data_IF_471234031861
#
_entry.id   IF_471234031861
#
_cell.length_a   1.000
_cell.length_b   1.000
_cell.length_c   1.000
_cell.angle_alpha   90.00
_cell.angle_beta   90.00
_cell.angle_gamma   90.00
#
_symmetry.space_group_name_H-M   'P 1'
#
loop_
_entity.id
_entity.type
_entity.pdbx_description
1 polymer ?
#
# COMPACT_ATOMS: atom_id res chain seq x y z
N UNK A 1 -71.19 -86.09 2.40
CA UNK A 1 -70.63 -85.53 3.08
C UNK A 1 -70.91 -83.93 4.32
N UNK A 2 -71.35 -83.55 5.01
CA UNK A 2 -71.55 -82.77 5.58
C UNK A 2 -70.33 -81.87 6.40
N UNK A 3 -69.93 -80.98 6.01
CA UNK A 3 -68.56 -80.01 6.89
C UNK A 3 -69.06 -78.64 7.97
N UNK A 4 -69.14 -79.05 8.88
CA UNK A 4 -69.70 -78.26 9.94
C UNK A 4 -68.51 -77.51 10.32
N UNK A 5 -68.61 -75.83 10.50
CA UNK A 5 -67.48 -74.98 10.50
C UNK A 5 -67.22 -74.00 11.68
N UNK A 6 -67.53 -75.12 12.97
CA UNK A 6 -67.66 -74.20 14.26
C UNK A 6 -66.35 -74.33 14.67
N UNK A 7 -65.59 -75.12 14.33
CA UNK A 7 -64.12 -75.65 15.30
C UNK A 7 -63.10 -74.81 15.26
N UNK A 8 -62.94 -74.32 13.98
CA UNK A 8 -61.90 -73.07 13.36
C UNK A 8 -62.22 -71.72 14.09
N UNK A 9 -63.46 -71.60 14.48
CA UNK A 9 -63.70 -70.11 15.31
C UNK A 9 -62.99 -70.25 16.53
N UNK A 10 -62.88 -71.07 17.53
CA UNK A 10 -62.99 -70.79 18.63
C UNK A 10 -61.55 -71.47 18.74
N UNK A 11 -60.62 -71.83 18.04
CA UNK A 11 -59.20 -72.04 18.12
C UNK A 11 -58.24 -71.00 17.66
N UNK A 12 -59.11 -69.94 16.93
CA UNK A 12 -58.38 -68.51 15.90
C UNK A 12 -58.64 -67.94 17.39
N UNK A 13 -60.16 -67.72 17.78
CA UNK A 13 -60.40 -66.95 19.08
C UNK A 13 -59.54 -66.93 20.21
N UNK A 14 -59.35 -68.17 20.73
CA UNK A 14 -58.41 -68.52 21.92
C UNK A 14 -56.86 -68.02 21.65
N UNK A 15 -56.44 -68.52 20.59
CA UNK A 15 -55.27 -67.96 20.04
C UNK A 15 -55.07 -65.83 19.88
N UNK A 16 -56.30 -65.42 19.65
CA UNK A 16 -56.08 -63.86 20.08
C UNK A 16 -56.42 -63.78 21.60
N UNK A 17 -56.98 -63.90 22.18
CA UNK A 17 -57.20 -64.44 23.87
C UNK A 17 -56.07 -64.45 24.09
N UNK A 18 -54.76 -65.34 23.91
CA UNK A 18 -53.67 -66.05 24.45
C UNK A 18 -52.37 -64.56 23.87
N UNK A 19 -52.92 -63.59 22.84
CA UNK A 19 -52.24 -62.89 21.87
C UNK A 19 -52.40 -61.47 22.99
N UNK A 20 -53.29 -60.95 23.71
CA UNK A 20 -54.09 -60.68 24.46
C UNK A 20 -53.29 -60.21 25.91
N UNK A 21 -53.30 -61.91 26.54
CA UNK A 21 -52.46 -61.62 27.69
C UNK A 21 -51.26 -61.63 28.25
N UNK A 22 -50.32 -61.24 26.72
CA UNK A 22 -48.98 -60.96 27.00
C UNK A 22 -48.98 -59.65 26.56
N UNK A 23 -49.87 -58.67 27.02
CA UNK A 23 -49.96 -57.30 27.38
C UNK A 23 -49.13 -57.20 29.04
N UNK A 24 -47.88 -57.68 29.16
CA UNK A 24 -47.06 -57.24 30.39
C UNK A 24 -47.12 -55.92 30.66
N UNK A 25 -47.52 -55.11 31.88
CA UNK A 25 -47.64 -53.87 32.66
C UNK A 25 -46.03 -53.57 32.09
N UNK A 26 -45.35 -53.31 31.15
CA UNK A 26 -44.52 -52.36 30.46
C UNK A 26 -45.15 -50.97 30.91
N UNK A 27 -44.60 -50.88 32.58
CA UNK A 27 -45.19 -49.51 33.11
C UNK A 27 -44.72 -48.25 32.33
N UNK A 28 -45.87 -47.00 32.70
CA UNK A 28 -45.78 -45.95 32.26
C UNK A 28 -44.99 -45.11 31.43
N UNK A 29 -43.43 -45.35 32.33
CA UNK A 29 -42.41 -44.93 32.05
C UNK A 29 -41.53 -44.93 30.36
N UNK A 30 -41.95 -46.39 29.48
CA UNK A 30 -41.34 -45.82 28.70
C UNK A 30 -41.99 -44.59 27.48
N UNK A 31 -43.10 -44.54 27.28
CA UNK A 31 -43.82 -42.93 26.78
C UNK A 31 -43.37 -41.36 27.18
N UNK A 32 -42.76 -41.72 28.53
CA UNK A 32 -41.79 -40.47 29.29
C UNK A 32 -40.43 -40.44 28.55
N UNK A 33 -39.41 -41.91 28.55
CA UNK A 33 -37.98 -41.91 27.82
C UNK A 33 -37.90 -41.78 26.39
N UNK A 34 -38.98 -42.22 25.97
CA UNK A 34 -39.15 -41.94 24.36
C UNK A 34 -39.22 -40.81 23.96
N UNK A 35 -40.38 -39.90 25.00
CA UNK A 35 -40.98 -37.85 24.56
C UNK A 35 -39.19 -37.70 24.98
N UNK A 36 -38.82 -37.60 26.09
CA UNK A 36 -37.49 -37.12 27.00
C UNK A 36 -36.21 -37.17 25.67
N UNK A 37 -36.09 -38.36 25.05
CA UNK A 37 -35.22 -38.44 23.77
C UNK A 37 -35.42 -37.80 23.11
N UNK A 38 -36.70 -37.50 22.41
CA UNK A 38 -37.10 -36.69 21.27
C UNK A 38 -36.85 -35.62 21.62
N UNK A 39 -37.16 -34.93 22.92
CA UNK A 39 -36.92 -34.13 23.59
C UNK A 39 -35.41 -33.31 23.01
N UNK A 40 -34.81 -34.35 23.52
CA UNK A 40 -32.91 -34.63 22.85
C UNK A 40 -32.54 -34.43 21.99
N UNK A 41 -32.62 -35.04 21.08
CA UNK A 41 -32.77 -34.99 19.45
C UNK A 41 -33.42 -34.30 18.95
N UNK A 42 -34.36 -33.59 19.32
CA UNK A 42 -34.92 -31.96 18.50
C UNK A 42 -33.88 -30.84 18.96
N UNK A 43 -33.61 -30.71 20.43
CA UNK A 43 -32.74 -29.35 20.66
C UNK A 43 -31.39 -29.61 19.91
N UNK A 44 -31.22 -30.93 19.96
CA UNK A 44 -29.49 -31.24 19.23
C UNK A 44 -29.99 -31.15 17.82
N UNK A 45 -30.76 -30.88 16.80
CA UNK A 45 -30.95 -30.39 15.36
C UNK A 45 -31.52 -29.72 15.21
N UNK A 46 -31.90 -28.80 16.10
CA UNK A 46 -32.12 -27.21 16.27
C UNK A 46 -31.12 -26.52 16.27
N UNK A 47 -29.89 -27.06 17.63
CA UNK A 47 -28.43 -26.73 17.71
C UNK A 47 -27.72 -26.79 16.34
N UNK A 48 -27.56 -27.89 15.97
CA UNK A 48 -26.93 -28.48 14.56
C UNK A 48 -27.29 -27.18 13.40
N UNK A 49 -28.87 -26.99 13.04
CA UNK A 49 -29.36 -26.01 12.17
C UNK A 49 -28.87 -24.79 12.39
N UNK A 50 -28.88 -24.25 13.70
CA UNK A 50 -28.41 -22.63 14.26
C UNK A 50 -26.57 -22.36 13.83
N UNK A 51 -25.94 -23.59 14.37
CA UNK A 51 -24.67 -23.65 13.68
C UNK A 51 -24.38 -23.94 12.17
N UNK A 52 -25.05 -24.60 11.38
CA UNK A 52 -25.27 -24.06 10.03
C UNK A 52 -25.33 -22.99 9.30
N UNK A 53 -26.21 -22.33 10.10
CA UNK A 53 -26.69 -20.82 9.76
C UNK A 53 -24.97 -19.85 10.02
N UNK A 54 -24.72 -19.88 11.28
CA UNK A 54 -23.73 -19.18 11.70
C UNK A 54 -22.45 -19.46 10.38
N UNK A 55 -22.10 -20.54 10.49
CA UNK A 55 -21.14 -20.88 9.74
C UNK A 55 -21.28 -20.17 8.11
N UNK A 56 -22.46 -20.72 7.67
CA UNK A 56 -22.87 -20.15 6.18
C UNK A 56 -22.83 -18.71 5.89
N UNK A 57 -22.92 -17.84 6.89
CA UNK A 57 -23.22 -16.82 7.14
C UNK A 57 -21.72 -16.00 7.32
N UNK A 58 -20.74 -16.95 7.96
CA UNK A 58 -19.18 -16.22 8.37
C UNK A 58 -18.81 -16.82 7.29
N UNK A 59 -19.12 -17.91 6.64
CA UNK A 59 -17.87 -18.29 5.30
C UNK A 59 -18.56 -17.50 4.06
N UNK A 60 -19.69 -16.66 4.01
CA UNK A 60 -20.10 -15.84 3.03
C UNK A 60 -19.57 -14.23 3.51
N UNK A 61 -19.01 -14.09 4.31
CA UNK A 61 -18.76 -12.38 5.15
C UNK A 61 -17.19 -12.71 5.07
N UNK A 62 -16.43 -14.09 5.08
CA UNK A 62 -14.98 -14.30 4.63
C UNK A 62 -14.79 -14.38 3.01
N UNK A 63 -15.74 -14.85 2.44
CA UNK A 63 -15.17 -15.21 0.89
C UNK A 63 -15.75 -13.74 0.35
N UNK A 64 -16.91 -13.01 0.77
CA UNK A 64 -17.30 -11.31 0.19
C UNK A 64 -15.49 -10.62 0.71
N UNK A 65 -14.73 -10.45 1.92
CA UNK A 65 -14.06 -9.68 1.92
C UNK A 65 -12.89 -10.38 1.44
N UNK A 66 -12.81 -11.46 1.27
CA UNK A 66 -11.16 -11.64 0.59
C UNK A 66 -11.62 -11.30 -0.83
N UNK A 67 -12.89 -11.50 -2.08
CA UNK A 67 -13.20 -10.83 -2.93
C UNK A 67 -13.10 -9.62 -3.28
N UNK A 68 -13.33 -8.96 -1.91
CA UNK A 68 -13.31 -7.42 -1.80
C UNK A 68 -12.11 -6.91 -1.69
N UNK A 69 -10.99 -7.65 -1.12
CA UNK A 69 -9.65 -7.30 -1.04
C UNK A 69 -9.06 -7.27 -2.26
N UNK A 70 -9.31 -8.55 -3.29
CA UNK A 70 -8.86 -8.64 -4.51
C UNK A 70 -9.07 -7.60 -5.68
N UNK A 71 -10.54 -7.21 -5.67
CA UNK A 71 -11.06 -6.76 -6.16
C UNK A 71 -10.82 -4.83 -5.98
N UNK A 72 -9.93 -4.38 -4.69
CA UNK A 72 -9.51 -3.00 -4.38
C UNK A 72 -8.12 -3.31 -4.61
N UNK A 73 -7.29 -4.12 -4.92
CA UNK A 73 -6.24 -4.31 -4.53
C UNK A 73 -6.20 -4.24 -6.67
N UNK A 74 -7.16 -4.66 -7.41
CA UNK A 74 -6.67 -4.71 -8.80
C UNK A 74 -7.42 -3.05 -9.07
N UNK A 75 -8.79 -2.33 -8.18
CA UNK A 75 -8.41 -1.34 -8.63
C UNK A 75 -7.26 -0.04 -7.97
N UNK A 76 -6.60 -0.30 -7.09
CA UNK A 76 -5.43 0.64 -6.39
C UNK A 76 -4.33 0.39 -7.44
N UNK A 77 -4.26 -1.04 -8.46
CA UNK A 77 -2.99 -1.02 -8.76
C UNK A 77 -3.40 -0.12 -10.06
N UNK A 78 -4.35 -0.16 -10.55
CA UNK A 78 -4.68 0.71 -12.07
C UNK A 78 -4.93 1.87 -12.09
N UNK A 79 -5.16 2.40 -10.79
CA UNK A 79 -5.13 3.86 -10.84
C UNK A 79 -3.57 4.30 -10.87
N UNK A 80 -3.25 3.82 -9.30
CA UNK A 80 -1.92 3.66 -9.19
C UNK A 80 -0.88 3.78 -10.74
N UNK A 81 -1.37 3.11 -11.58
CA UNK A 81 -0.56 2.91 -12.66
C UNK A 81 -0.94 4.39 -13.67
N UNK A 82 -1.98 4.78 -13.36
CA UNK A 82 -2.37 5.76 -13.97
C UNK A 82 -1.88 7.03 -13.49
N UNK A 83 -1.99 7.23 -12.22
CA UNK A 83 -0.94 7.82 -11.81
C UNK A 83 0.13 8.34 -11.82
N UNK A 84 1.07 7.17 -12.04
CA UNK A 84 2.20 6.91 -12.25
C UNK A 84 3.06 7.53 -13.14
N UNK A 85 2.52 6.87 -14.80
CA UNK A 85 2.59 7.77 -15.58
C UNK A 85 2.33 9.19 -16.09
N UNK A 86 1.31 10.21 -15.13
CA UNK A 86 1.93 11.43 -14.90
C UNK A 86 2.93 11.94 -14.15
N UNK A 87 3.50 11.23 -13.39
CA UNK A 87 4.76 11.49 -13.20
C UNK A 87 5.80 11.34 -14.01
N UNK A 88 5.85 10.57 -15.44
CA UNK A 88 6.85 10.39 -16.22
C UNK A 88 7.46 11.88 -16.97
N UNK A 89 8.56 12.41 -16.70
CA UNK A 89 9.01 13.62 -16.63
C UNK A 89 8.76 14.79 -15.90
N UNK A 90 8.86 14.52 -14.29
CA UNK A 90 8.69 15.70 -13.41
C UNK A 90 7.26 16.25 -13.32
N UNK A 91 6.38 15.80 -14.21
CA UNK A 91 5.03 16.43 -14.18
C UNK A 91 4.20 16.20 -12.78
N UNK A 92 2.81 16.59 -12.29
CA UNK A 92 2.07 16.60 -11.38
C UNK A 92 1.25 16.19 -11.88
N UNK A 93 0.28 15.31 -11.22
CA UNK A 93 -1.20 15.27 -11.45
C UNK A 93 -1.84 16.92 -11.37
N UNK A 94 -2.78 16.77 -12.11
CA UNK A 94 -3.82 18.04 -12.32
C UNK A 94 -5.50 17.51 -12.16
N UNK A 95 -5.73 18.51 -11.32
CA UNK A 95 -7.24 18.86 -10.97
C UNK A 95 -7.48 18.86 -9.57
N UNK A 96 -8.66 18.58 -8.92
CA UNK A 96 -9.26 18.86 -7.59
C UNK A 96 -9.63 17.49 -6.95
N UNK A 97 -9.65 17.72 -5.74
CA UNK A 97 -9.57 16.03 -5.20
C UNK A 97 -11.14 15.47 -5.16
N UNK A 98 -11.64 15.02 -4.71
CA UNK A 98 -13.28 14.50 -5.14
C UNK A 98 -13.49 15.39 -3.42
N UNK A 99 -14.46 15.78 -2.71
CA UNK A 99 -15.02 16.45 -1.76
C UNK A 99 -15.73 16.02 -0.69
N UNK A 100 -15.75 15.82 0.77
CA UNK A 100 -16.73 15.42 1.30
C UNK A 100 -17.78 16.24 1.25
N UNK A 101 -18.46 16.24 0.67
CA UNK A 101 -20.11 17.01 0.34
C UNK A 101 -20.95 16.57 1.58
N UNK A 102 -21.34 15.70 1.92
CA UNK A 102 -22.49 15.88 3.52
C UNK A 102 -21.14 15.56 4.76
N UNK A 103 -19.69 15.63 4.51
CA UNK A 103 -19.29 15.76 5.95
C UNK A 103 -19.45 14.70 7.01
N UNK A 104 -19.53 13.50 6.36
CA UNK A 104 -19.24 12.09 7.08
C UNK A 104 -18.38 11.48 7.29
N UNK A 105 -17.12 11.92 6.19
CA UNK A 105 -15.67 11.42 6.33
C UNK A 105 -15.37 10.24 5.22
N UNK A 106 -16.22 9.88 4.99
CA UNK A 106 -16.40 8.71 3.46
C UNK A 106 -16.55 9.32 2.56
N UNK A 107 -15.71 10.38 1.78
CA UNK A 107 -16.04 10.30 0.04
C UNK A 107 -15.82 9.53 -0.83
N UNK A 108 -15.83 8.35 -0.39
CA UNK A 108 -16.15 7.18 -1.45
C UNK A 108 -17.55 7.08 -2.08
N UNK A 109 -18.35 7.53 -0.91
CA UNK A 109 -19.81 7.74 -1.11
C UNK A 109 -20.43 8.39 -1.71
N UNK A 110 -19.42 9.46 -2.24
CA UNK A 110 -20.07 10.44 -3.16
C UNK A 110 -19.52 10.45 -4.22
N UNK A 111 -18.78 9.61 -4.72
CA UNK A 111 -17.89 8.95 -5.44
C UNK A 111 -19.48 7.71 -6.33
N UNK A 112 -19.28 7.24 -5.50
CA UNK A 112 -20.32 6.17 -5.51
C UNK A 112 -21.61 6.36 -6.32
N UNK A 113 -22.15 7.39 -5.95
CA UNK A 113 -23.29 8.31 -5.62
C UNK A 113 -22.83 9.19 -7.31
N UNK A 114 -22.25 9.42 -7.87
CA UNK A 114 -21.61 10.01 -8.75
C UNK A 114 -21.62 11.55 -8.36
N UNK A 115 -21.87 12.27 -7.41
CA UNK A 115 -21.58 13.58 -6.94
C UNK A 115 -20.11 14.25 -6.79
N UNK A 116 -19.69 15.06 -6.80
CA UNK A 116 -18.95 15.89 -6.41
C UNK A 116 -17.65 14.98 -6.75
N UNK A 117 -17.29 14.11 -7.85
CA UNK A 117 -16.24 13.18 -8.28
C UNK A 117 -14.58 13.60 -8.61
N UNK A 118 -14.26 14.81 -7.99
CA UNK A 118 -13.13 15.72 -8.37
C UNK A 118 -13.19 16.07 -9.98
N UNK A 119 -11.87 16.22 -10.86
CA UNK A 119 -11.51 16.45 -11.77
C UNK A 119 -10.25 15.82 -12.07
N UNK A 120 -10.21 16.26 -13.16
CA UNK A 120 -8.61 15.86 -14.14
C UNK A 120 -8.09 14.28 -13.64
N UNK A 121 -7.10 14.26 -13.11
CA UNK A 121 -6.13 13.16 -12.59
C UNK A 121 -6.80 12.74 -11.30
N UNK A 122 -7.39 13.33 -10.82
CA UNK A 122 -8.16 13.06 -9.23
C UNK A 122 -9.56 12.70 -9.52
N UNK A 123 -10.51 12.48 -10.44
CA UNK A 123 -11.62 12.28 -10.79
C UNK A 123 -11.66 10.81 -10.63
N UNK A 124 -12.95 10.45 -9.78
CA UNK A 124 -12.93 9.42 -9.49
C UNK A 124 -13.10 8.22 -10.24
N UNK A 125 -12.60 7.23 -10.65
CA UNK A 125 -13.07 6.12 -11.84
C UNK A 125 -13.39 4.52 -10.55
N UNK A 126 -14.46 4.38 -11.44
CA UNK A 126 -15.48 3.28 -10.94
C UNK A 126 -14.81 1.77 -11.82
N UNK A 127 -14.50 0.63 -11.13
CA UNK A 127 -14.40 -0.58 -12.02
C UNK A 127 -15.42 -1.56 -11.59
N UNK A 128 -15.71 -2.90 -12.42
CA UNK A 128 -16.73 -4.18 -11.43
C UNK A 128 -15.30 -5.19 -12.33
N UNK A 129 -15.57 -5.81 -10.81
CA UNK A 129 -14.79 -7.35 -10.83
C UNK A 129 -15.40 -8.08 -10.45
N UNK A 130 -15.82 -9.36 -10.88
CA UNK A 130 -16.89 -10.32 -10.58
C UNK A 130 -17.84 -9.82 -9.76
N UNK A 131 -18.43 -8.50 -10.02
CA UNK A 131 -19.72 -8.50 -9.00
C UNK A 131 -19.06 -7.70 -7.79
N UNK A 132 -17.64 -7.49 -7.43
CA UNK A 132 -17.70 -5.96 -6.45
C UNK A 132 -17.54 -4.87 -7.50
N UNK A 133 -18.02 -4.12 -6.73
CA UNK A 133 -18.15 -2.48 -7.79
C UNK A 133 -16.77 -1.89 -6.74
N UNK A 134 -15.83 -1.13 -7.18
CA UNK A 134 -14.81 -0.49 -6.68
C UNK A 134 -14.17 0.39 -7.27
N UNK A 135 -14.58 1.69 -6.48
CA UNK A 135 -14.45 3.01 -6.56
C UNK A 135 -12.45 3.74 -6.27
N UNK A 136 -12.00 4.10 -7.24
CA UNK A 136 -10.81 4.81 -6.81
C UNK A 136 -11.06 5.87 -6.51
N UNK A 137 -10.47 6.72 -5.73
CA UNK A 137 -10.28 8.81 -5.82
C UNK A 137 -8.73 8.79 -5.36
N UNK A 138 -8.25 9.68 -5.91
CA UNK A 138 -7.00 10.63 -5.26
C UNK A 138 -7.36 12.10 -4.43
N UNK A 139 -6.55 11.69 -3.09
CA UNK A 139 -6.71 12.66 -2.64
C UNK A 139 -5.03 13.91 -2.46
N UNK A 140 -4.74 14.96 -2.82
CA UNK A 140 -3.82 15.80 -2.61
C UNK A 140 -3.75 15.78 -1.29
N UNK A 141 -2.25 16.17 -0.48
CA UNK A 141 -2.22 16.44 1.07
C UNK A 141 -1.16 17.82 0.59
N UNK A 142 -1.62 18.71 1.33
CA UNK A 142 -0.90 19.90 1.49
C UNK A 142 -0.03 20.22 2.96
N UNK A 143 0.50 21.25 3.29
CA UNK A 143 1.03 22.04 4.07
C UNK A 143 0.17 22.15 5.69
N UNK A 144 0.10 21.56 6.27
CA UNK A 144 -1.04 21.56 7.58
C UNK A 144 -2.41 21.17 7.34
N UNK A 145 -2.85 20.27 7.85
CA UNK A 145 -4.45 20.03 7.87
C UNK A 145 -4.24 20.62 9.59
N UNK A 146 -5.17 21.93 9.22
CA UNK A 146 -5.94 22.14 10.58
C UNK A 146 -7.11 21.50 11.13
N UNK A 147 -7.16 21.32 12.42
CA UNK A 147 -7.96 20.71 12.91
C UNK A 147 -9.52 20.27 12.27
N UNK A 148 -9.79 21.09 11.51
CA UNK A 148 -10.91 21.44 10.86
C UNK A 148 -10.98 20.48 9.68
N UNK A 149 -9.84 19.57 8.85
CA UNK A 149 -10.03 19.24 7.99
C UNK A 149 -9.55 19.49 6.63
N UNK A 150 -9.50 21.19 6.64
CA UNK A 150 -9.05 21.70 5.49
C UNK A 150 -8.25 21.56 5.16
N UNK A 151 -7.14 21.89 3.93
CA UNK A 151 -5.69 21.93 3.56
C UNK A 151 -5.65 23.59 3.99
N UNK A 152 -4.55 23.96 4.74
CA UNK A 152 -4.46 25.55 4.39
C UNK A 152 -3.86 25.98 2.93
N UNK A 153 -4.93 26.23 2.34
CA UNK A 153 -4.95 27.13 0.98
C UNK A 153 -4.08 28.78 1.17
N UNK A 154 -3.22 28.86 1.52
CA UNK A 154 -2.72 30.13 2.31
C UNK A 154 -2.97 31.25 1.09
N UNK A 155 -2.82 30.92 -0.15
CA UNK A 155 -2.86 31.85 -1.24
C UNK A 155 -3.95 32.17 -1.85
N UNK A 156 -4.90 31.28 -1.64
CA UNK A 156 -6.67 31.24 -1.70
C UNK A 156 -7.30 30.40 -3.51
N UNK A 157 -6.12 29.64 -3.83
CA UNK A 157 -6.03 29.04 -5.55
C UNK A 157 -6.83 27.91 -5.43
N UNK A 158 -7.54 27.38 -4.39
CA UNK A 158 -8.02 26.20 -4.62
C UNK A 158 -7.16 25.14 -4.37
N UNK A 159 -5.63 25.13 -4.50
CA UNK A 159 -4.80 23.85 -4.25
C UNK A 159 -4.11 24.18 -2.80
N UNK A 160 -3.36 22.92 -2.81
CA UNK A 160 -2.80 22.09 -1.07
C UNK A 160 -1.59 22.78 -1.72
N UNK A 161 -1.05 23.72 -0.37
CA UNK A 161 0.50 24.22 -0.31
C UNK A 161 1.30 23.02 -0.22
N UNK A 162 2.81 22.95 -0.90
CA UNK A 162 3.67 22.21 -1.03
C UNK A 162 4.35 22.24 0.49
N UNK A 163 4.45 20.92 0.79
CA UNK A 163 5.55 19.99 2.09
C UNK A 163 7.00 20.74 2.26
N UNK A 164 7.28 21.76 2.51
CA UNK A 164 8.77 21.91 2.88
C UNK A 164 9.75 21.25 4.01
N UNK A 165 10.22 20.36 3.67
CA UNK A 165 10.63 18.97 4.22
C UNK A 165 12.21 19.07 4.03
N UNK A 166 12.96 18.98 4.60
CA UNK A 166 14.42 18.05 4.24
C UNK A 166 14.58 17.25 4.44
N UNK A 167 14.87 16.40 2.97
CA UNK A 167 15.19 15.16 2.62
C UNK A 167 15.91 14.16 3.82
N UNK A 168 14.89 13.18 4.21
CA UNK A 168 15.69 12.23 5.14
C UNK A 168 17.13 11.43 5.11
N UNK A 169 17.86 11.22 6.21
CA UNK A 169 19.07 10.31 5.75
C UNK A 169 19.09 9.10 5.62
N UNK A 170 19.81 8.57 4.31
CA UNK A 170 19.69 7.34 3.43
C UNK A 170 19.00 6.82 2.62
N UNK A 171 18.71 8.63 1.65
CA UNK A 171 17.68 8.65 0.61
C UNK A 171 18.49 9.75 -0.14
N UNK A 172 18.36 9.40 -2.06
CA UNK A 172 18.98 10.38 -2.79
C UNK A 172 18.87 11.99 -2.75
N UNK A 173 20.25 12.58 -2.23
CA UNK A 173 19.99 13.79 -1.73
C UNK A 173 19.69 14.20 -0.60
N UNK A 174 19.97 13.35 0.62
CA UNK A 174 20.04 13.27 1.68
C UNK A 174 20.53 14.97 2.12
N UNK A 175 19.92 15.79 3.23
CA UNK A 175 20.05 16.82 3.99
C UNK A 175 19.51 17.86 2.58
N UNK A 176 19.30 17.87 2.01
CA UNK A 176 18.94 19.37 1.31
C UNK A 176 17.44 19.53 1.58
N UNK A 177 16.76 20.77 0.90
CA UNK A 177 15.56 21.34 1.34
C UNK A 177 14.84 20.90 -0.33
N UNK A 178 13.58 20.48 0.17
CA UNK A 178 12.79 19.64 -1.01
C UNK A 178 11.55 20.04 -1.01
N UNK A 179 10.47 20.95 -1.42
CA UNK A 179 8.92 20.85 -1.44
C UNK A 179 8.86 19.37 -1.84
N UNK A 180 8.06 18.86 -0.94
CA UNK A 180 6.98 17.60 -1.04
C UNK A 180 5.80 17.80 -1.25
N UNK A 181 5.28 16.96 -2.14
CA UNK A 181 4.11 16.71 -2.58
C UNK A 181 3.51 15.62 -2.21
N UNK A 182 2.38 15.24 -1.70
CA UNK A 182 1.83 13.91 -1.36
C UNK A 182 0.69 13.70 -1.60
N UNK A 183 0.25 12.54 -2.30
CA UNK A 183 -1.17 11.68 -2.77
C UNK A 183 -1.42 10.79 -2.16
N UNK A 184 -2.61 10.86 -1.58
CA UNK A 184 -3.09 9.55 -1.26
C UNK A 184 -3.92 9.06 -2.04
N UNK A 185 -4.32 7.86 -2.20
CA UNK A 185 -4.70 7.23 -3.30
C UNK A 185 -5.49 6.05 -2.83
N UNK A 186 -7.36 5.64 -2.94
CA UNK A 186 -7.58 4.98 -2.49
C UNK A 186 -8.42 4.04 -3.09
N UNK A 187 -8.92 2.98 -2.71
CA UNK A 187 -9.15 1.94 -3.71
C UNK A 187 -10.33 1.46 -2.66
N UNK A 188 -12.04 1.50 -2.60
CA UNK A 188 -12.94 0.68 -2.33
C UNK A 188 -13.84 0.16 -2.53
N UNK A 189 -13.79 -1.61 -2.22
CA UNK A 189 -14.51 -2.31 -2.79
C UNK A 189 -15.69 -2.49 -2.23
N UNK A 190 -16.92 -2.52 -3.07
CA UNK A 190 -18.18 -3.22 -2.52
C UNK A 190 -18.86 -4.18 -2.69
N UNK A 191 -19.63 -4.79 -2.55
CA UNK A 191 -20.60 -5.49 -2.64
C UNK A 191 -21.96 -5.99 -2.14
N UNK A 192 -23.11 -4.98 -3.33
CA UNK A 192 -24.65 -4.63 -2.86
C UNK A 192 -24.34 -3.33 -1.42
N UNK A 193 -24.09 -2.42 -1.91
CA UNK A 193 -23.71 -1.32 -1.55
C UNK A 193 -22.95 -0.88 0.16
N UNK A 194 -22.69 -2.17 0.08
CA UNK A 194 -21.66 -2.37 1.61
C UNK A 194 -20.08 -2.17 1.37
N UNK A 195 -19.16 -1.85 1.82
CA UNK A 195 -17.72 -2.16 1.71
C UNK A 195 -17.60 -3.42 2.20
N UNK A 196 -16.73 -4.14 1.40
CA UNK A 196 -16.03 -5.50 1.14
C UNK A 196 -14.58 -5.04 1.55
N UNK A 197 -13.66 -4.18 1.63
CA UNK A 197 -13.00 -3.69 1.25
C UNK A 197 -12.14 -2.18 1.00
N UNK A 198 -11.35 -1.49 1.89
CA UNK A 198 -10.97 -0.32 1.36
C UNK A 198 -9.38 -0.47 1.79
N UNK A 199 -8.61 -0.28 0.62
CA UNK A 199 -6.84 -0.44 0.43
C UNK A 199 -6.83 1.61 0.48
N UNK A 200 -5.89 1.53 0.58
CA UNK A 200 -4.81 2.85 0.42
C UNK A 200 -3.10 2.65 -0.03
N UNK A 201 -2.67 3.75 -0.70
CA UNK A 201 -1.48 3.75 -1.06
C UNK A 201 -1.15 5.71 -0.71
N UNK A 202 0.17 5.56 -0.52
CA UNK A 202 0.64 6.88 -0.64
C UNK A 202 2.03 6.94 -2.03
N UNK A 203 1.55 8.25 -2.26
CA UNK A 203 2.87 8.69 -3.20
C UNK A 203 3.87 9.63 -2.80
N UNK A 204 4.74 10.14 -2.93
CA UNK A 204 5.48 11.18 -2.88
C UNK A 204 6.12 12.35 -3.78
N UNK A 205 6.33 13.11 -4.30
CA UNK A 205 6.80 13.84 -5.05
C UNK A 205 7.56 14.89 -4.84
N UNK A 206 9.08 14.94 -4.80
CA UNK A 206 9.57 15.83 -4.21
C UNK A 206 10.55 16.75 -5.51
N UNK A 207 10.61 17.76 -4.92
CA UNK A 207 11.38 18.83 -5.83
C UNK A 207 12.13 19.46 -4.98
N UNK A 208 13.74 19.54 -5.33
CA UNK A 208 15.01 20.00 -4.57
C UNK A 208 14.97 21.30 -5.67
N UNK A 209 15.27 22.68 -5.19
CA UNK A 209 15.63 23.74 -5.43
C UNK A 209 16.73 23.63 -6.22
N UNK A 210 17.15 24.26 -7.31
CA UNK A 210 18.77 23.69 -7.76
C UNK A 210 19.87 25.07 -7.37
N UNK A 211 19.02 26.25 -6.52
CA UNK A 211 19.88 26.97 -6.17
C UNK A 211 20.56 26.93 -4.70
N UNK A 212 20.66 25.46 -4.49
CA UNK A 212 21.10 24.40 -3.15
C UNK A 212 22.54 23.89 -4.15
N UNK A 213 23.01 24.03 -4.73
CA UNK A 213 23.62 23.33 -6.29
C UNK A 213 24.52 24.48 -5.90
N UNK A 214 26.17 24.27 -6.02
CA UNK A 214 27.14 25.30 -6.47
C UNK A 214 27.52 25.15 -8.25
N UNK A 215 27.31 23.75 -8.37
CA UNK A 215 27.63 23.07 -9.60
C UNK A 215 26.31 21.61 -10.14
N UNK A 216 25.25 22.28 -10.95
CA UNK A 216 24.37 20.95 -11.57
C UNK A 216 24.53 21.11 -12.81
N UNK A 217 24.50 20.01 -13.65
CA UNK A 217 24.64 19.51 -14.93
C UNK A 217 23.59 18.54 -15.33
N UNK A 218 22.51 18.52 -15.78
CA UNK A 218 21.62 18.15 -16.56
C UNK A 218 22.04 16.58 -17.25
N UNK A 219 23.17 17.05 -17.98
CA UNK A 219 24.02 15.46 -18.60
C UNK A 219 25.19 15.30 -18.08
N UNK A 220 26.01 14.78 -18.62
CA UNK A 220 27.49 14.71 -17.84
C UNK A 220 28.05 16.08 -18.13
N UNK A 221 28.54 16.22 -17.00
CA UNK A 221 29.88 17.28 -16.13
C UNK A 221 31.23 17.24 -16.59
N UNK A 222 31.70 17.85 -17.08
CA UNK A 222 33.04 17.93 -17.66
C UNK A 222 33.80 18.67 -17.00
N UNK A 223 34.93 18.57 -15.99
CA UNK A 223 36.14 19.42 -15.73
C UNK A 223 37.42 18.61 -15.92
N UNK A 224 37.99 18.18 -17.19
CA UNK A 224 39.04 17.62 -18.11
C UNK A 224 40.22 18.40 -17.85
N UNK A 225 40.28 19.90 -17.98
CA UNK A 225 40.89 21.27 -18.11
C UNK A 225 40.80 22.65 -16.93
N UNK A 226 40.52 22.18 -15.64
CA UNK A 226 40.50 23.25 -14.86
C UNK A 226 41.62 23.93 -14.45
N UNK A 227 41.37 24.82 -14.84
CA UNK A 227 42.69 25.79 -13.64
C UNK A 227 42.70 25.69 -12.15
N UNK A 228 43.51 26.05 -11.19
CA UNK A 228 43.99 26.41 -10.10
C UNK A 228 42.46 26.71 -9.38
N UNK A 229 41.41 25.41 -9.35
CA UNK A 229 39.80 26.64 -8.73
C UNK A 229 39.31 25.83 -7.24
N UNK A 230 38.45 26.22 -6.50
CA UNK A 230 37.63 25.84 -5.45
C UNK A 230 36.40 25.64 -5.54
N UNK A 231 35.60 24.84 -5.85
CA UNK A 231 34.24 24.88 -5.84
C UNK A 231 33.94 25.06 -4.56
N UNK A 232 33.23 26.07 -3.67
CA UNK A 232 32.42 25.78 -2.56
C UNK A 232 30.86 25.82 -2.58
N UNK A 233 30.14 24.38 -2.42
CA UNK A 233 29.20 23.68 -2.90
C UNK A 233 28.88 22.39 -3.11
N UNK A 234 28.01 22.17 -3.14
CA UNK A 234 27.39 20.94 -4.19
C UNK A 234 27.41 20.49 -5.04
N UNK A 235 28.06 19.45 -5.96
CA UNK A 235 28.23 19.39 -7.12
C UNK A 235 27.30 18.36 -7.59
N UNK A 236 26.50 18.05 -8.61
CA UNK A 236 26.12 17.23 -9.04
C UNK A 236 25.76 17.00 -10.72
N UNK A 237 25.51 16.22 -11.01
CA UNK A 237 25.49 15.56 -12.78
C UNK A 237 24.28 14.38 -12.32
N UNK A 238 23.15 14.40 -13.69
CA UNK A 238 22.34 13.29 -14.17
C UNK A 238 23.14 12.34 -14.55
N UNK A 239 24.23 13.00 -15.28
CA UNK A 239 25.19 11.69 -16.37
C UNK A 239 26.01 11.73 -15.59
N UNK A 240 27.88 11.07 -16.47
CA UNK A 240 28.80 10.95 -16.48
C UNK A 240 29.83 11.84 -15.45
N UNK A 241 30.47 12.30 -14.51
CA UNK A 241 31.21 12.92 -13.38
C UNK A 241 32.52 12.78 -14.34
N UNK A 242 33.44 13.57 -15.05
CA UNK A 242 34.72 13.86 -15.44
C UNK A 242 35.56 14.62 -14.38
N UNK A 243 36.08 14.27 -13.68
CA UNK A 243 37.01 15.13 -12.81
C UNK A 243 38.51 14.88 -12.80
N UNK A 244 39.05 15.85 -13.76
CA UNK A 244 40.70 15.84 -13.56
C UNK A 244 41.51 17.22 -13.12
N UNK A 245 42.62 17.54 -13.36
CA UNK A 245 43.24 18.49 -13.83
C UNK A 245 44.16 18.95 -14.73
N UNK A 246 44.59 20.59 -14.87
CA UNK A 246 45.11 20.73 -16.50
C UNK A 246 46.88 19.94 -16.24
N UNK A 247 47.18 20.07 -15.49
CA UNK A 247 48.76 19.25 -15.38
C UNK A 247 49.16 19.12 -13.76
N UNK A 248 50.01 18.35 -13.49
CA UNK A 248 50.39 18.18 -12.12
C UNK A 248 50.30 19.54 -10.95
N UNK A 249 50.87 20.64 -11.53
CA UNK A 249 51.25 21.97 -10.75
C UNK A 249 49.65 22.32 -10.49
N UNK A 250 48.32 21.84 -10.55
CA UNK A 250 46.82 22.58 -10.63
C UNK A 250 46.54 21.55 -9.99
N UNK A 251 45.24 22.28 -9.12
CA UNK A 251 44.78 21.39 -8.27
C UNK A 251 43.18 21.89 -8.28
N UNK A 252 42.00 21.41 -8.49
CA UNK A 252 40.43 21.62 -8.49
C UNK A 252 40.33 20.80 -6.17
N UNK A 253 39.54 21.89 -6.21
CA UNK A 253 39.53 21.39 -4.93
C UNK A 253 37.48 21.59 -4.67
N UNK A 254 36.87 20.67 -4.42
CA UNK A 254 35.56 20.46 -4.11
C UNK A 254 35.45 20.38 -2.75
N UNK A 255 35.08 21.64 -1.76
CA UNK A 255 34.61 21.74 -0.47
C UNK A 255 33.58 20.87 -0.25
N UNK A 256 32.31 21.33 -1.12
CA UNK A 256 31.20 20.17 -1.17
C UNK A 256 30.91 19.04 -1.41
N UNK A 257 29.74 17.87 -1.21
CA UNK A 257 29.31 16.98 -1.56
C UNK A 257 29.52 16.95 -2.88
N UNK A 258 29.78 15.74 -3.70
CA UNK A 258 29.87 15.40 -4.91
C UNK A 258 29.30 13.97 -5.37
N UNK A 259 28.22 14.18 -6.28
CA UNK A 259 27.11 13.11 -6.83
C UNK A 259 26.76 12.92 -8.38
N UNK A 260 26.69 12.23 -8.41
CA UNK A 260 26.61 11.53 -10.01
C UNK A 260 25.17 10.56 -10.20
N UNK A 261 24.69 10.69 -11.39
CA UNK A 261 24.20 9.73 -11.12
C UNK A 261 24.41 8.49 -11.90
N UNK A 262 25.11 9.13 -12.88
CA UNK A 262 26.47 8.20 -13.72
C UNK A 262 27.49 7.79 -13.08
N UNK A 263 28.58 7.27 -13.98
CA UNK A 263 30.02 7.21 -13.69
C UNK A 263 30.85 8.21 -13.00
N UNK A 264 31.43 8.31 -12.34
CA UNK A 264 32.04 9.16 -11.68
C UNK A 264 33.79 8.91 -12.32
N UNK A 265 33.93 9.70 -13.11
CA UNK A 265 35.34 9.14 -13.83
C UNK A 265 36.70 10.29 -13.45
N UNK A 266 37.42 9.22 -13.16
CA UNK A 266 39.19 10.86 -12.81
C UNK A 266 39.88 10.59 -13.99
N UNK A 267 40.17 11.55 -15.06
CA UNK A 267 40.50 11.39 -15.95
C UNK A 267 39.29 12.68 -17.12
N UNK A 268 39.96 12.68 -18.43
CA UNK A 268 39.66 12.99 -19.63
C UNK A 268 38.01 12.20 -19.91
N UNK A 269 37.20 13.39 -20.67
CA UNK A 269 36.02 12.81 -21.04
C UNK A 269 36.48 12.29 -22.43
N UNK A 270 36.98 12.76 -24.00
CA UNK A 270 37.27 11.87 -24.90
C UNK A 270 38.49 10.95 -25.05
N UNK A 271 39.05 10.91 -23.85
CA UNK A 271 39.81 9.45 -23.37
C UNK A 271 39.20 8.31 -22.77
N UNK A 272 38.19 8.27 -22.58
CA UNK A 272 37.71 7.13 -21.71
C UNK A 272 38.67 5.73 -21.51
N UNK A 273 39.45 5.44 -21.13
CA UNK A 273 40.53 4.66 -20.43
C UNK A 273 41.67 4.93 -20.78
N UNK A 274 42.50 5.83 -21.12
CA UNK A 274 43.94 6.55 -21.40
C UNK A 274 43.93 7.36 -20.28
N UNK A 275 44.89 6.65 -19.01
CA UNK A 275 45.07 7.38 -18.06
C UNK A 275 45.75 8.27 -18.03
N UNK A 276 45.64 9.28 -18.09
CA UNK A 276 45.39 10.83 -17.96
C UNK A 276 45.39 11.46 -16.37
N UNK A 277 45.72 11.03 -15.31
CA UNK A 277 44.97 11.25 -14.55
C UNK A 277 46.55 12.92 -14.04
N UNK A 278 46.29 13.64 -14.02
CA UNK A 278 46.87 14.75 -13.87
C UNK A 278 46.47 15.70 -12.48
N UNK A 279 47.63 15.90 -11.74
CA UNK A 279 47.20 17.23 -11.05
C UNK A 279 46.73 16.40 -9.57
N UNK A 280 46.51 16.97 -8.36
CA UNK A 280 45.46 17.11 -7.40
C UNK A 280 44.08 17.23 -7.74
N UNK A 281 42.75 16.34 -7.72
CA UNK A 281 41.76 16.68 -7.16
C UNK A 281 41.53 16.19 -6.06
N UNK A 282 40.99 17.23 -5.04
CA UNK A 282 40.45 16.79 -3.95
C UNK A 282 38.79 16.42 -3.57
N UNK A 283 37.63 15.91 -3.10
CA UNK A 283 36.69 15.95 -3.10
C UNK A 283 36.40 15.84 -1.05
N UNK A 284 35.34 16.72 -0.59
CA UNK A 284 35.12 15.92 1.29
C UNK A 284 34.91 14.87 1.30
N UNK A 285 33.29 14.85 0.46
CA UNK A 285 32.91 13.10 0.69
C UNK A 285 32.20 12.99 -0.66
N UNK A 286 32.43 11.42 -0.86
CA UNK A 286 32.14 10.61 -2.05
C UNK A 286 31.15 9.92 -1.76
N UNK A 287 29.58 10.06 -2.64
CA UNK A 287 28.82 9.01 -2.48
C UNK A 287 28.71 7.92 -3.49
N UNK A 288 29.92 8.39 -4.51
CA UNK A 288 29.96 7.31 -5.62
C UNK A 288 31.42 6.73 -5.88
N UNK A 289 31.70 5.58 -5.88
CA UNK A 289 33.28 5.05 -5.95
C UNK A 289 33.82 5.20 -7.80
N UNK A 290 34.91 6.10 -7.51
CA UNK A 290 35.72 6.56 -9.39
C UNK A 290 35.91 5.08 -10.07
N UNK A 291 35.75 4.92 -11.26
CA UNK A 291 35.69 3.76 -11.85
C UNK A 291 37.28 3.99 -12.52
N UNK A 292 37.98 4.71 -12.38
CA UNK A 292 39.33 5.21 -12.95
C UNK A 292 40.25 6.04 -12.42
N UNK A 293 41.72 5.33 -12.25
CA UNK A 293 42.81 5.69 -11.55
C UNK A 293 42.78 5.39 -9.64
N UNK A 294 43.13 4.08 -9.52
CA UNK A 294 43.38 3.94 -8.06
C UNK A 294 44.65 4.72 -6.94
N UNK A 295 43.59 6.02 -6.93
CA UNK A 295 44.68 6.55 -5.94
C UNK A 295 43.25 7.37 -5.77
N UNK A 296 42.61 7.54 -4.94
CA UNK A 296 41.80 8.86 -4.28
C UNK A 296 42.33 8.49 -3.02
N UNK A 297 42.77 9.85 -2.23
CA UNK A 297 43.70 9.67 -0.98
C UNK A 297 41.97 10.58 -0.06
N UNK A 298 41.48 9.22 0.39
CA UNK A 298 39.91 9.31 1.14
C UNK A 298 40.69 9.66 2.70
N UNK A 299 40.01 10.87 2.65
CA UNK A 299 39.90 11.27 4.40
C UNK A 299 38.78 9.87 4.80
N UNK A 300 38.75 8.82 5.60
CA UNK A 300 38.56 7.66 5.57
C UNK A 300 36.83 8.32 6.55
N UNK A 301 35.99 8.03 5.76
CA UNK A 301 34.90 7.74 6.28
C UNK A 301 33.98 6.68 4.98
N UNK A 302 34.14 5.26 5.33
CA UNK A 302 32.82 4.52 4.24
C UNK A 302 32.24 4.21 4.76
N UNK A 303 30.83 4.50 4.40
CA UNK A 303 29.87 3.73 5.16
C UNK A 303 29.15 3.03 3.66
N UNK A 304 29.08 1.99 4.37
CA UNK A 304 28.61 0.71 3.58
C UNK A 304 27.77 0.65 3.80
N UNK A 305 26.36 0.80 2.54
CA UNK A 305 24.92 0.39 2.59
C UNK A 305 25.43 -0.51 1.77
N UNK A 306 25.09 -2.05 2.81
CA UNK A 306 24.69 -3.22 2.21
C UNK A 306 22.48 -3.43 2.47
N UNK A 307 22.67 -3.53 1.24
CA UNK A 307 21.25 -4.11 1.84
C UNK A 307 20.86 -5.23 3.14
N UNK A 308 20.20 -4.95 3.95
CA UNK A 308 19.66 -5.44 5.08
C UNK A 308 18.21 -5.97 4.67
N UNK A 309 18.07 -7.42 4.16
CA UNK A 309 17.44 -8.11 4.11
C UNK A 309 16.78 -8.74 5.40
N UNK A 310 15.63 -8.09 6.09
CA UNK A 310 15.12 -8.69 7.44
C UNK A 310 14.10 -9.58 6.83
N UNK A 311 14.35 -10.98 6.89
CA UNK A 311 12.92 -11.99 7.02
C UNK A 311 12.45 -11.87 8.28
N UNK A 312 11.64 -11.43 8.44
CA UNK A 312 10.32 -11.54 9.60
C UNK A 312 9.71 -12.71 9.30
N UNK A 313 10.29 -13.59 10.03
CA UNK A 313 9.59 -15.41 10.39
C UNK A 313 8.34 -15.14 10.92
N UNK A 314 6.97 -15.39 10.25
CA UNK A 314 5.90 -15.37 11.08
C UNK A 314 5.79 -16.62 11.74
N UNK A 315 4.87 -16.75 13.14
CA UNK A 315 5.08 -17.76 14.01
C UNK A 315 3.15 -18.12 14.09
N UNK A 316 2.79 -18.93 13.18
CA UNK A 316 1.27 -19.33 13.45
C UNK A 316 1.09 -20.16 14.87
N UNK A 317 0.47 -19.64 15.19
CA UNK A 317 -0.90 -20.62 15.86
C UNK A 317 -2.19 -20.32 16.77
N UNK A 318 -3.01 -20.54 17.10
CA UNK A 318 -3.93 -20.02 17.06
C UNK A 318 -4.84 -19.78 18.46
N UNK A 319 -5.60 -18.84 18.51
CA UNK A 319 -6.25 -18.69 20.27
C UNK A 319 -7.84 -18.84 20.11
N UNK A 320 -8.55 -19.50 20.51
CA UNK A 320 -9.68 -19.72 20.68
C UNK A 320 -10.52 -18.98 21.73
N UNK A 321 -11.33 -17.97 21.84
CA UNK A 321 -11.73 -17.89 22.93
C UNK A 321 -13.34 -17.08 22.02
N UNK A 322 -14.47 -17.30 23.28
CA UNK A 322 -15.62 -17.41 22.25
C UNK A 322 -16.40 -16.45 22.60
N UNK A 323 -18.02 -16.36 21.45
CA UNK A 323 -18.92 -15.47 21.66
C UNK A 323 -19.14 -14.40 22.93
N UNK A 324 -18.98 -13.45 22.32
CA UNK A 324 -20.68 -12.87 22.62
C UNK A 324 -20.61 -11.27 22.27
N UNK A 325 -21.53 -10.08 21.86
CA UNK A 325 -21.71 -8.77 22.04
C UNK A 325 -21.44 -8.28 19.98
N UNK A 326 -22.44 -8.13 19.60
CA UNK A 326 -22.32 -7.74 18.02
C UNK A 326 -21.87 -6.19 18.64
N UNK A 327 -20.55 -6.19 17.72
CA UNK A 327 -19.95 -4.64 17.29
C UNK A 327 -19.56 -4.77 16.29
N UNK A 328 -20.24 -3.52 15.69
CA UNK A 328 -19.91 -2.82 14.45
C UNK A 328 -18.35 -2.94 13.61
N UNK A 329 -18.07 -3.53 12.87
CA UNK A 329 -16.90 -3.62 12.34
C UNK A 329 -15.95 -2.10 11.76
N UNK A 330 -15.06 -1.83 12.78
CA UNK A 330 -13.79 -0.64 12.17
C UNK A 330 -13.97 -1.36 11.01
N UNK A 331 -13.59 -0.58 9.84
CA UNK A 331 -12.82 -0.56 8.91
C UNK A 331 -11.30 -0.71 8.75
N UNK A 332 -11.22 -1.87 8.91
CA UNK A 332 -9.51 -2.22 8.74
C UNK A 332 -8.73 -1.66 7.50
N UNK A 333 -8.41 -0.19 7.95
CA UNK A 333 -7.95 0.52 6.75
C UNK A 333 -6.07 -0.01 7.04
N UNK A 334 -5.85 -0.82 5.80
CA UNK A 334 -4.92 -1.84 5.69
C UNK A 334 -3.60 -0.50 4.69
N UNK A 335 -3.17 -0.02 5.77
CA UNK A 335 -2.42 0.62 4.82
C UNK A 335 -0.68 0.15 4.67
N UNK A 336 -0.84 0.00 3.29
CA UNK A 336 0.38 -0.71 2.76
C UNK A 336 1.35 0.51 2.54
N UNK A 337 3.08 0.01 3.46
CA UNK A 337 3.55 0.75 4.09
C UNK A 337 3.94 1.53 2.46
N UNK A 338 4.66 2.81 2.69
CA UNK A 338 4.61 4.05 1.11
C UNK A 338 5.92 3.46 0.56
N UNK A 339 5.74 2.79 -0.50
CA UNK A 339 6.69 2.43 -1.30
C UNK A 339 6.87 3.37 -2.95
N UNK A 340 7.41 4.15 -2.71
CA UNK A 340 7.42 5.12 -3.91
C UNK A 340 7.77 6.76 -3.19
N UNK A 341 8.90 7.27 -3.19
CA UNK A 341 9.28 8.70 -3.70
C UNK A 341 9.84 8.96 -4.96
N UNK A 342 9.44 9.70 -5.22
CA UNK A 342 9.75 10.17 -6.78
C UNK A 342 10.75 11.57 -6.63
N UNK A 343 11.81 11.35 -6.60
CA UNK A 343 12.89 12.68 -6.17
C UNK A 343 13.08 13.44 -7.20
N UNK A 344 13.08 14.81 -7.80
CA UNK A 344 13.40 15.17 -8.96
C UNK A 344 14.46 16.37 -8.56
N UNK A 345 15.00 17.20 -9.24
CA UNK A 345 15.22 18.37 -9.26
C UNK A 345 15.28 18.97 -10.70
N UNK A 346 14.33 19.67 -9.96
CA UNK A 346 13.68 21.04 -11.10
C UNK A 346 14.02 22.19 -10.68
N UNK A 347 14.16 23.06 -11.82
CA UNK A 347 14.31 24.76 -11.40
C UNK A 347 12.48 24.98 -10.80
N UNK A 348 13.26 25.50 -9.65
CA UNK A 348 11.46 26.07 -8.96
C UNK A 348 10.96 27.59 -9.94
N UNK A 349 10.21 27.77 -11.01
CA UNK A 349 10.16 29.00 -11.88
C UNK A 349 8.96 30.28 -10.19
N UNK A 350 9.36 30.27 -9.45
CA UNK A 350 8.85 31.57 -8.79
C UNK A 350 8.90 32.27 -7.85
N UNK A 351 10.24 32.72 -8.03
CA UNK A 351 11.50 33.20 -6.77
C UNK A 351 11.30 34.55 -7.44
N UNK A 352 10.29 35.59 -7.67
CA UNK A 352 10.54 37.09 -8.44
C UNK A 352 9.86 37.79 -6.83
#
# INVERSE_FOLDING_TARGET
MKYHPSRFQHSLFQLLVRLQCSRQQEGGYSLVVTVAMLLILSTLLISAAVVSKIDSASTGASARSSNGFFAAEAGLNLRAKQIRNQFEGFERPEGDSPQDTNNDGEIWDNCAAGDANGDGDFDCIDYNFQGQDVFTYVEEVGQDSNLDGVPDDLDGDGSPDPISVTVPTGERFAGLSAQEFRYDLWSVAEQSDLPSAVLGMSFKSRVIPLFQFAVFYENDADFTIPPNMTINGRVHTNGDLYLNSANSGVRLTINGDVTTAGTLYRGNKDSRGSQQCAGNVTIRRQMVVPKTCFAMVMPSQAISIAPRVHLISVPGEPQLIPKSRAWMYPSQRYSIPPQEVIIGIKQISGLS
#
